data_IF_995597192784
#
_entry.id   IF_995597192784
#
_cell.length_a   1.000
_cell.length_b   1.000
_cell.length_c   1.000
_cell.angle_alpha   90.00
_cell.angle_beta   90.00
_cell.angle_gamma   90.00
#
_symmetry.space_group_name_H-M   'P 1'
#
loop_
_entity.id
_entity.type
_entity.pdbx_description
1 polymer ?
#
# COMPACT_ATOMS: atom_id res chain seq x y z
N UNK A 1 20.44 -12.98 10.06
CA UNK A 1 20.84 -11.41 10.44
C UNK A 1 20.09 -10.95 10.98
N UNK A 2 19.01 -10.79 11.11
CA UNK A 2 17.58 -10.40 12.34
C UNK A 2 17.26 -11.83 12.88
N UNK A 3 17.31 -11.85 14.25
CA UNK A 3 16.33 -12.94 14.96
C UNK A 3 15.03 -12.44 14.75
N UNK A 4 14.52 -13.42 13.41
CA UNK A 4 12.85 -13.18 13.90
C UNK A 4 11.97 -14.05 14.63
N UNK A 5 10.94 -13.20 14.92
CA UNK A 5 9.95 -14.10 16.37
C UNK A 5 9.89 -15.36 15.72
N UNK A 6 10.14 -16.10 16.90
CA UNK A 6 9.72 -18.27 16.93
C UNK A 6 7.91 -17.46 16.93
N UNK A 7 7.32 -18.28 16.21
CA UNK A 7 5.63 -18.37 16.21
C UNK A 7 5.96 -19.13 17.65
N UNK A 8 5.15 -18.16 18.67
CA UNK A 8 4.70 -18.29 19.73
C UNK A 8 5.48 -17.57 20.97
N UNK A 9 6.60 -16.48 20.39
CA UNK A 9 7.69 -15.61 21.29
C UNK A 9 6.26 -14.96 22.73
N UNK A 10 6.50 -14.42 23.84
CA UNK A 10 5.82 -14.11 24.52
C UNK A 10 6.30 -12.73 25.15
N UNK A 11 5.80 -11.81 24.78
CA UNK A 11 5.19 -10.19 24.85
C UNK A 11 4.91 -9.45 26.02
N UNK A 12 5.40 -8.50 26.40
CA UNK A 12 5.23 -7.34 27.22
C UNK A 12 4.69 -6.12 26.60
N UNK A 13 3.82 -5.49 26.36
CA UNK A 13 3.23 -4.53 25.50
C UNK A 13 3.25 -3.48 26.48
N UNK A 14 3.75 -2.31 25.53
CA UNK A 14 4.06 -0.87 26.58
C UNK A 14 3.55 0.58 25.64
N UNK A 15 2.57 0.65 26.36
CA UNK A 15 1.62 2.26 25.80
C UNK A 15 1.55 3.19 26.31
N UNK A 16 2.20 4.61 25.60
CA UNK A 16 2.18 5.64 26.32
C UNK A 16 1.22 6.74 25.61
N UNK A 17 0.07 7.02 26.43
CA UNK A 17 -0.30 8.23 26.16
C UNK A 17 0.18 9.54 26.43
N UNK A 18 0.33 9.88 25.63
CA UNK A 18 0.81 11.53 25.82
C UNK A 18 -0.57 12.36 25.56
N UNK A 19 -0.27 13.92 26.90
CA UNK A 19 -1.52 14.46 26.58
C UNK A 19 -1.89 15.15 25.66
N UNK A 20 -1.28 15.55 24.14
CA UNK A 20 -1.11 16.06 22.80
C UNK A 20 -2.41 14.67 22.06
N UNK A 21 -3.50 15.72 22.23
CA UNK A 21 -4.86 14.74 21.36
C UNK A 21 -4.67 14.65 19.73
N UNK A 22 -3.77 15.32 19.49
CA UNK A 22 -3.60 15.12 17.94
C UNK A 22 -2.66 13.91 17.13
N UNK A 23 -1.79 13.25 18.05
CA UNK A 23 -1.28 11.64 17.84
C UNK A 23 -1.60 10.96 18.51
N UNK A 24 -2.98 10.44 18.83
CA UNK A 24 -3.44 9.06 19.87
C UNK A 24 -2.75 7.58 19.46
N UNK A 25 -1.67 7.44 19.28
CA UNK A 25 -1.47 5.39 19.13
C UNK A 25 -2.68 4.87 19.49
N UNK A 26 -3.26 4.33 19.02
CA UNK A 26 -4.43 3.13 19.25
C UNK A 26 -3.30 2.34 20.12
N UNK A 27 -4.38 1.89 21.05
CA UNK A 27 -3.39 0.14 22.12
C UNK A 27 -4.62 -0.79 21.03
N UNK A 28 -5.32 -1.01 20.67
CA UNK A 28 -6.13 -2.13 20.07
C UNK A 28 -5.37 -2.33 18.74
N UNK A 29 -5.06 -0.96 17.59
CA UNK A 29 -3.60 -1.32 16.82
C UNK A 29 -2.74 -2.02 16.77
N UNK A 30 -2.25 -1.44 18.26
CA UNK A 30 -0.66 -2.26 18.97
C UNK A 30 -0.88 -4.14 18.89
N UNK A 31 -1.88 -4.51 19.34
CA UNK A 31 -2.44 -5.88 19.66
C UNK A 31 -3.03 -6.43 18.28
N UNK A 32 -3.49 -6.12 17.53
CA UNK A 32 -3.94 -6.16 16.15
C UNK A 32 -2.34 -6.58 15.20
N UNK A 33 -1.35 -5.49 15.76
CA UNK A 33 0.29 -5.91 15.48
C UNK A 33 0.65 -6.79 16.03
N UNK A 34 0.47 -7.36 16.88
CA UNK A 34 1.52 -8.20 17.66
C UNK A 34 1.15 -9.43 17.62
N UNK A 35 -0.73 -9.61 17.17
CA UNK A 35 -1.36 -10.77 16.77
C UNK A 35 -0.82 -11.03 15.64
N UNK A 36 -1.04 -9.93 14.58
CA UNK A 36 -0.17 -10.22 13.27
C UNK A 36 0.57 -10.65 12.78
N UNK A 37 1.41 -10.43 13.68
CA UNK A 37 3.21 -10.99 14.18
C UNK A 37 3.28 -12.04 14.26
N UNK A 38 2.60 -12.94 14.80
CA UNK A 38 2.28 -14.08 15.76
C UNK A 38 2.86 -14.27 16.60
N UNK A 39 3.03 -13.33 17.60
CA UNK A 39 3.50 -13.28 19.21
C UNK A 39 2.57 -12.86 19.83
N UNK A 40 2.73 -13.35 21.27
CA UNK A 40 1.42 -13.59 22.17
C UNK A 40 1.72 -12.18 22.91
N UNK A 41 0.80 -11.62 23.27
CA UNK A 41 1.01 -10.75 24.39
C UNK A 41 0.24 -11.24 25.97
N UNK A 42 1.72 -11.32 27.07
CA UNK A 42 0.97 -11.91 28.09
C UNK A 42 0.39 -10.66 29.17
N UNK A 43 1.18 -9.29 28.86
CA UNK A 43 0.65 -7.81 29.57
C UNK A 43 0.65 -7.05 29.24
N UNK A 44 -0.10 -6.08 29.29
CA UNK A 44 -0.33 -4.45 28.36
C UNK A 44 0.46 -3.59 30.03
N UNK A 45 0.99 -2.93 29.64
CA UNK A 45 1.37 -1.28 30.49
C UNK A 45 1.23 -0.72 29.64
N UNK A 46 0.26 0.45 30.51
CA UNK A 46 -0.34 1.81 29.95
C UNK A 46 0.74 3.21 30.78
N UNK A 47 0.98 4.06 30.46
CA UNK A 47 1.16 5.01 31.09
C UNK A 47 0.60 6.28 30.59
N UNK A 48 0.67 7.64 30.85
CA UNK A 48 0.18 8.74 30.73
C UNK A 48 1.53 9.95 30.81
N UNK A 49 2.12 10.51 30.19
CA UNK A 49 2.94 11.55 29.96
C UNK A 49 2.98 12.54 29.28
N UNK A 50 3.94 13.81 29.33
CA UNK A 50 3.50 15.06 28.59
C UNK A 50 4.20 14.77 27.52
N UNK A 51 5.64 14.22 27.65
CA UNK A 51 6.58 14.27 26.75
C UNK A 51 7.67 12.86 27.39
N UNK A 52 8.13 12.11 25.92
CA UNK A 52 9.07 11.35 26.32
C UNK A 52 10.40 11.17 27.24
N UNK A 53 10.65 10.44 28.03
CA UNK A 53 11.67 10.47 28.30
C UNK A 53 13.35 9.91 27.55
N UNK A 54 14.12 10.91 27.77
CA UNK A 54 15.50 10.60 26.58
C UNK A 54 15.97 9.58 26.98
N UNK A 55 15.87 8.75 28.24
CA UNK A 55 16.40 7.89 28.93
C UNK A 55 16.12 6.58 28.48
N UNK A 56 14.50 6.28 29.16
CA UNK A 56 13.77 5.07 29.02
C UNK A 56 12.61 4.95 28.09
N UNK A 57 11.82 6.24 27.40
CA UNK A 57 11.33 6.70 26.70
C UNK A 57 9.95 6.73 27.83
N UNK A 58 9.66 6.52 28.88
CA UNK A 58 8.75 6.07 29.80
C UNK A 58 9.90 6.28 31.23
N UNK A 59 8.84 7.19 32.04
CA UNK A 59 9.29 7.12 33.27
C UNK A 59 10.53 6.03 33.90
N UNK A 60 11.69 6.51 34.84
CA UNK A 60 11.99 5.48 35.54
C UNK A 60 11.99 4.65 36.22
N UNK A 61 10.66 4.70 37.10
CA UNK A 61 9.99 3.71 37.91
C UNK A 61 9.13 3.21 37.18
N UNK A 62 8.72 3.39 36.06
CA UNK A 62 7.52 2.20 34.94
C UNK A 62 8.50 2.01 34.24
N UNK A 63 9.64 2.48 33.93
CA UNK A 63 10.78 0.89 33.42
C UNK A 63 11.08 0.27 34.48
N UNK A 64 11.30 0.87 35.92
CA UNK A 64 11.40 -0.78 36.54
C UNK A 64 10.15 -2.04 37.03
N UNK A 65 8.69 -0.82 36.86
CA UNK A 65 7.76 -1.75 36.79
C UNK A 65 7.79 -2.75 35.68
N UNK A 66 8.33 -2.32 34.27
CA UNK A 66 7.85 -2.99 33.47
C UNK A 66 8.76 -4.36 33.68
N UNK A 67 10.53 -3.98 33.96
CA UNK A 67 11.35 -4.77 34.06
C UNK A 67 10.38 -6.23 35.42
N UNK A 68 10.12 -5.88 36.23
CA UNK A 68 9.74 -6.42 36.70
C UNK A 68 8.46 -7.23 36.40
N UNK A 69 7.55 -7.25 35.71
CA UNK A 69 6.26 -7.61 35.07
C UNK A 69 7.54 -8.81 33.93
N UNK A 70 7.93 -8.50 33.01
CA UNK A 70 8.99 -8.94 32.25
C UNK A 70 9.05 -10.21 33.03
N UNK A 71 10.18 -10.11 33.88
CA UNK A 71 10.42 -11.15 35.09
C UNK A 71 9.60 -12.20 35.66
N UNK A 72 8.62 -11.53 35.98
CA UNK A 72 7.46 -12.18 36.33
C UNK A 72 6.47 -13.36 35.59
N UNK A 73 6.39 -12.30 34.70
CA UNK A 73 5.46 -13.49 33.42
C UNK A 73 6.30 -13.98 32.47
N UNK A 74 7.83 -13.95 32.82
CA UNK A 74 8.70 -14.74 31.85
C UNK A 74 8.68 -14.42 30.37
N UNK A 75 8.90 -13.05 30.00
CA UNK A 75 8.77 -12.44 28.99
C UNK A 75 9.51 -12.42 28.03
N UNK A 76 9.83 -12.93 26.58
CA UNK A 76 11.07 -12.65 25.61
C UNK A 76 11.28 -11.63 25.13
N UNK A 77 10.31 -10.52 24.88
CA UNK A 77 10.47 -9.38 24.30
C UNK A 77 9.57 -8.51 24.87
N UNK A 78 9.91 -7.09 25.06
CA UNK A 78 8.81 -6.04 25.18
C UNK A 78 9.26 -5.31 24.17
N UNK A 79 7.54 -5.02 23.75
CA UNK A 79 7.39 -3.96 22.47
C UNK A 79 6.48 -2.78 22.85
N UNK A 80 7.18 -1.95 22.17
CA UNK A 80 6.46 -0.31 22.28
C UNK A 80 5.53 0.18 21.51
N UNK A 81 4.74 0.48 21.65
CA UNK A 81 4.25 0.93 20.17
C UNK A 81 4.15 2.44 20.02
N UNK A 82 5.50 2.89 20.18
CA UNK A 82 6.23 4.21 19.76
C UNK A 82 7.07 4.05 19.23
N UNK A 83 8.26 5.07 18.18
CA UNK A 83 9.22 5.23 17.77
C UNK A 83 10.40 4.87 19.12
N UNK A 84 10.92 4.20 19.18
CA UNK A 84 12.14 4.51 20.20
C UNK A 84 13.30 5.17 19.23
N UNK A 85 14.21 5.85 20.27
CA UNK A 85 15.87 6.32 19.72
C UNK A 85 16.24 4.76 20.08
N UNK A 86 17.77 4.76 19.33
CA UNK A 86 18.43 4.23 19.69
C UNK A 86 19.06 3.74 21.22
N UNK A 87 18.89 4.86 21.82
CA UNK A 87 19.66 5.04 23.09
C UNK A 87 18.89 4.56 24.35
N UNK A 88 17.89 5.11 23.66
CA UNK A 88 16.06 4.35 24.89
C UNK A 88 16.32 3.04 24.48
N UNK A 89 15.87 2.33 23.37
CA UNK A 89 16.34 0.97 23.30
C UNK A 89 17.11 0.33 23.54
N UNK A 90 18.73 0.66 23.74
CA UNK A 90 19.57 -0.14 24.54
C UNK A 90 19.58 0.02 26.07
N UNK A 91 19.23 1.01 26.85
CA UNK A 91 19.04 1.21 27.87
C UNK A 91 17.66 0.57 28.34
N UNK A 92 16.48 0.11 27.74
CA UNK A 92 15.85 -0.88 28.03
C UNK A 92 16.47 -1.98 27.87
N UNK A 93 16.65 -2.21 27.34
CA UNK A 93 17.11 -4.03 27.14
C UNK A 93 18.03 -4.30 28.17
N UNK A 94 19.02 -3.21 28.39
CA UNK A 94 19.96 -3.52 29.58
C UNK A 94 19.31 -3.71 30.76
N UNK A 95 17.88 -2.70 30.74
CA UNK A 95 17.37 -3.20 31.81
C UNK A 95 15.95 -4.40 31.91
N UNK A 96 15.77 -4.29 31.00
CA UNK A 96 14.51 -5.11 31.38
C UNK A 96 15.68 -6.94 30.76
N UNK A 97 16.73 -6.90 30.36
CA UNK A 97 17.49 -8.21 30.32
C UNK A 97 16.95 -9.40 28.90
N UNK A 98 15.90 -8.54 28.38
CA UNK A 98 15.12 -9.16 27.30
C UNK A 98 15.36 -8.01 25.81
N UNK A 99 14.91 -8.75 24.44
CA UNK A 99 14.78 -7.96 23.40
C UNK A 99 13.85 -6.79 23.86
N UNK A 100 13.88 -5.72 22.94
CA UNK A 100 12.78 -4.39 22.78
C UNK A 100 12.71 -4.45 21.73
N UNK A 101 11.34 -4.04 21.29
CA UNK A 101 11.25 -3.63 19.78
C UNK A 101 9.98 -2.42 19.82
N UNK A 102 10.62 -1.62 18.94
CA UNK A 102 9.55 -0.45 18.86
C UNK A 102 8.72 -0.85 17.62
N UNK A 103 7.59 0.62 17.48
CA UNK A 103 6.58 0.24 16.43
C UNK A 103 6.94 -0.07 14.93
N UNK A 104 7.95 0.41 15.03
CA UNK A 104 8.63 0.89 12.90
C UNK A 104 9.47 -0.42 13.48
N UNK A 105 10.18 -1.63 13.96
CA UNK A 105 11.11 -2.52 14.06
C UNK A 105 9.69 -3.93 14.00
N UNK A 106 8.66 -3.72 14.94
CA UNK A 106 7.54 -4.77 14.70
C UNK A 106 6.77 -4.75 13.24
N UNK A 107 6.78 -3.77 12.81
CA UNK A 107 6.04 -3.61 11.35
C UNK A 107 6.91 -4.35 10.23
N UNK A 108 8.13 -4.04 10.19
CA UNK A 108 9.13 -4.26 9.54
C UNK A 108 9.42 -5.75 9.84
N UNK A 109 9.03 -6.68 10.62
CA UNK A 109 9.09 -8.11 10.88
C UNK A 109 7.83 -8.65 10.23
N UNK A 110 6.68 -8.10 10.76
CA UNK A 110 5.29 -8.05 9.55
C UNK A 110 5.73 -8.32 8.12
N UNK A 111 6.21 -7.30 7.74
CA UNK A 111 6.60 -7.39 6.40
C UNK A 111 7.18 -8.44 6.16
N UNK A 112 8.41 -8.98 6.75
CA UNK A 112 9.64 -9.66 6.58
C UNK A 112 8.52 -11.04 6.53
N UNK A 113 7.66 -11.56 6.89
CA UNK A 113 6.77 -12.81 7.06
C UNK A 113 6.14 -12.86 5.57
N UNK A 114 5.77 -11.48 5.57
CA UNK A 114 4.41 -11.19 4.62
C UNK A 114 5.32 -11.20 2.86
N UNK A 115 6.39 -11.12 2.49
CA UNK A 115 6.86 -10.66 1.44
C UNK A 115 6.58 -11.69 1.12
N UNK A 116 6.29 -11.98 -0.02
CA UNK A 116 6.16 -13.59 -0.66
C UNK A 116 7.11 -13.41 -2.52
N UNK A 117 7.31 -12.23 -2.93
CA UNK A 117 7.57 -11.65 -4.44
C UNK A 117 9.45 -11.61 -3.78
N UNK A 118 10.05 -11.50 -4.89
CA UNK A 118 11.54 -11.46 -5.08
C UNK A 118 11.92 -10.19 -4.87
N UNK A 119 10.66 -9.06 -5.32
CA UNK A 119 10.61 -7.90 -5.12
C UNK A 119 10.78 -7.19 -3.88
N UNK A 120 9.29 -7.53 -3.02
CA UNK A 120 9.15 -7.21 -1.39
C UNK A 120 9.87 -7.49 -1.01
N UNK A 121 10.57 -8.68 -1.07
CA UNK A 121 11.51 -9.20 -0.47
C UNK A 121 12.84 -8.24 0.03
N UNK A 122 13.04 -8.08 -1.23
CA UNK A 122 14.41 -7.20 -1.48
C UNK A 122 13.83 -5.26 -0.75
N UNK A 123 12.85 -4.93 -1.17
CA UNK A 123 12.32 -3.76 -0.41
C UNK A 123 12.10 -3.76 1.12
N UNK A 124 11.69 -4.70 1.44
CA UNK A 124 11.35 -5.46 3.73
C UNK A 124 12.79 -5.60 3.43
N UNK A 125 13.82 -6.36 2.93
CA UNK A 125 15.41 -6.09 3.70
C UNK A 125 16.16 -5.01 3.44
N UNK A 126 15.90 -4.16 2.19
CA UNK A 126 16.04 -2.64 2.30
C UNK A 126 15.72 -1.85 2.90
N UNK A 127 14.77 -1.92 3.54
CA UNK A 127 13.94 -0.80 4.85
C UNK A 127 14.62 -1.68 6.19
N UNK A 128 14.73 -2.64 6.58
CA UNK A 128 15.28 -3.12 7.58
C UNK A 128 16.66 -2.83 7.72
N UNK A 129 17.72 -3.01 6.61
CA UNK A 129 19.04 -2.50 6.76
C UNK A 129 19.01 -1.05 6.63
N UNK A 130 17.91 -0.22 6.32
CA UNK A 130 18.37 0.88 6.24
C UNK A 130 17.72 1.95 8.06
N UNK A 131 16.82 0.74 8.62
CA UNK A 131 16.61 1.00 10.37
C UNK A 131 17.33 0.47 11.38
N UNK A 132 17.96 -0.73 10.80
CA UNK A 132 19.78 -0.90 11.59
C UNK A 132 20.74 -0.08 11.53
N UNK A 133 20.76 0.42 10.42
CA UNK A 133 22.04 1.72 10.11
C UNK A 133 22.06 2.48 10.55
N UNK A 134 20.51 3.13 11.07
CA UNK A 134 20.17 4.43 12.18
C UNK A 134 20.70 4.09 13.49
N UNK A 135 20.59 2.38 13.80
CA UNK A 135 20.41 2.02 15.43
C UNK A 135 22.09 1.98 15.40
N UNK A 136 22.83 1.55 14.29
CA UNK A 136 24.49 1.21 14.38
C UNK A 136 25.49 2.66 14.84
N UNK A 137 24.71 3.42 15.27
CA UNK A 137 25.41 5.12 14.85
C UNK A 137 26.40 5.28 16.55
N UNK A 138 25.46 4.92 17.33
CA UNK A 138 26.80 5.25 18.69
C UNK A 138 26.75 3.44 19.55
N UNK A 139 27.65 2.55 20.01
CA UNK A 139 27.68 1.92 21.03
C UNK A 139 27.19 0.68 20.76
N UNK A 140 27.09 -0.40 20.19
CA UNK A 140 26.87 -2.09 20.23
C UNK A 140 28.51 -2.36 20.72
N UNK A 141 28.84 -1.95 22.13
CA UNK A 141 29.76 -2.73 22.48
C UNK A 141 29.88 -3.95 23.64
N UNK A 142 28.54 -4.29 23.13
CA UNK A 142 28.76 -6.03 23.20
C UNK A 142 29.18 -6.98 22.16
N UNK A 143 29.53 -6.24 21.41
CA UNK A 143 30.22 -7.07 19.41
C UNK A 143 31.84 -6.97 20.04
N UNK A 144 32.20 -6.11 20.65
CA UNK A 144 33.83 -6.30 20.69
C UNK A 144 34.26 -7.36 21.83
N UNK A 145 33.16 -8.48 22.53
CA UNK A 145 33.50 -9.35 23.17
C UNK A 145 33.69 -10.75 23.03
N UNK A 146 33.13 -10.79 21.41
CA UNK A 146 33.37 -11.94 20.91
C UNK A 146 34.44 -12.06 20.46
N UNK A 147 35.77 -12.40 21.24
CA UNK A 147 36.85 -13.03 20.83
C UNK A 147 36.97 -14.38 19.93
N UNK A 148 37.27 -13.63 18.60
CA UNK A 148 37.39 -15.06 17.74
C UNK A 148 36.93 -14.78 16.16
N UNK A 149 38.45 -14.11 15.61
CA UNK A 149 37.65 -13.94 14.25
C UNK A 149 39.15 -13.39 13.48
N UNK A 150 40.02 -14.04 13.35
CA UNK A 150 41.74 -13.39 12.68
C UNK A 150 40.98 -13.20 11.05
N UNK A 151 40.91 -12.42 10.24
CA UNK A 151 41.34 -12.61 9.44
C UNK A 151 40.36 -11.41 8.04
N UNK A 152 39.95 -10.46 8.55
CA UNK A 152 39.43 -9.49 7.65
C UNK A 152 39.54 -7.88 8.24
N UNK A 153 40.28 -7.26 8.67
CA UNK A 153 40.11 -6.70 9.40
C UNK A 153 41.61 -5.80 8.62
N UNK A 154 40.64 -4.17 7.82
CA UNK A 154 42.19 -3.70 7.40
C UNK A 154 42.92 -2.85 8.73
N UNK A 155 44.03 -2.08 8.73
CA UNK A 155 45.26 -1.53 9.56
C UNK A 155 44.23 -0.32 10.15
N UNK A 156 43.87 -0.37 10.80
CA UNK A 156 43.04 0.78 12.03
C UNK A 156 41.26 0.87 11.45
N UNK A 157 40.89 -0.11 11.34
CA UNK A 157 39.19 -0.41 11.09
C UNK A 157 38.54 -0.99 12.34
N UNK A 158 37.41 -0.48 12.79
CA UNK A 158 36.52 -0.90 13.96
C UNK A 158 35.53 -1.99 13.49
N UNK A 159 35.48 -2.61 14.53
CA UNK A 159 34.41 -3.65 13.69
C UNK A 159 32.91 -2.74 13.35
N UNK A 160 32.52 -2.07 14.05
CA UNK A 160 31.66 -0.95 13.96
C UNK A 160 31.61 -0.41 12.49
N UNK A 161 32.93 -0.08 12.21
CA UNK A 161 33.14 0.82 10.84
C UNK A 161 33.27 -0.40 9.85
N UNK A 162 33.83 -1.81 9.92
CA UNK A 162 33.75 -2.82 8.88
C UNK A 162 32.17 -3.17 9.11
N UNK A 163 31.26 -3.42 9.80
CA UNK A 163 30.13 -3.41 9.87
C UNK A 163 29.07 -2.04 9.16
N UNK A 164 29.13 -1.44 9.62
CA UNK A 164 28.81 -0.32 8.06
C UNK A 164 29.34 0.12 7.41
N UNK A 165 30.53 -0.43 6.70
CA UNK A 165 30.49 -0.77 5.20
C UNK A 165 30.12 -1.56 4.83
N UNK A 166 29.96 -2.93 5.30
CA UNK A 166 29.56 -4.35 4.74
C UNK A 166 27.52 -3.64 4.40
N UNK A 167 26.83 -2.86 5.38
CA UNK A 167 25.59 -2.71 5.34
C UNK A 167 25.65 -1.64 3.91
N UNK A 168 26.52 -0.56 4.20
CA UNK A 168 26.15 -0.01 3.13
C UNK A 168 26.47 -0.39 1.16
N UNK A 169 27.21 -1.19 1.54
CA UNK A 169 27.70 -2.60 0.12
C UNK A 169 26.28 -3.33 -0.14
N UNK A 170 25.50 -4.12 1.26
CA UNK A 170 23.99 -4.57 0.75
C UNK A 170 23.62 -3.76 0.70
N UNK A 171 23.33 -2.53 1.42
CA UNK A 171 22.33 -1.87 0.65
C UNK A 171 22.54 -1.41 -0.79
N UNK A 172 23.72 -1.24 -1.55
CA UNK A 172 23.81 -0.31 -2.78
C UNK A 172 23.56 -1.94 -4.03
N UNK A 173 23.98 -3.00 -3.23
CA UNK A 173 23.60 -4.32 -3.95
C UNK A 173 22.16 -4.21 -4.32
N UNK A 174 21.32 -3.93 -3.39
CA UNK A 174 19.54 -3.99 -3.13
C UNK A 174 18.76 -3.19 -4.15
N UNK A 175 19.50 -1.55 -4.19
CA UNK A 175 19.12 -0.94 -4.86
C UNK A 175 18.88 -1.20 -6.16
N UNK A 176 20.70 -1.81 -6.38
CA UNK A 176 20.70 -2.19 -8.14
C UNK A 176 19.66 -3.05 -8.80
N UNK A 177 19.08 -4.19 -7.64
CA UNK A 177 18.30 -5.01 -7.70
C UNK A 177 17.19 -4.66 -8.03
N UNK A 178 16.77 -3.74 -7.45
CA UNK A 178 15.69 -3.31 -7.31
C UNK A 178 15.48 -2.58 -9.01
N UNK A 179 16.41 -1.33 -8.66
CA UNK A 179 16.33 -0.46 -10.39
C UNK A 179 16.36 -1.65 -10.85
N UNK A 180 16.81 -2.43 -11.37
CA UNK A 180 16.30 -4.16 -12.96
C UNK A 180 15.18 -4.07 -12.67
N UNK A 181 14.38 -4.44 -11.50
CA UNK A 181 12.84 -4.90 -11.34
C UNK A 181 11.87 -3.81 -12.07
N UNK A 182 11.82 -2.38 -11.86
CA UNK A 182 11.81 -1.55 -11.79
C UNK A 182 11.81 -1.23 -13.39
N UNK A 183 12.74 -1.10 -14.25
CA UNK A 183 12.83 -1.17 -15.23
C UNK A 183 12.11 -2.69 -15.96
N UNK A 184 12.01 -3.65 -15.88
CA UNK A 184 11.24 -4.74 -15.89
C UNK A 184 9.84 -4.49 -16.52
N UNK A 185 9.66 -4.16 -14.84
CA UNK A 185 7.86 -3.27 -14.43
C UNK A 185 7.92 -2.77 -16.08
N UNK A 186 8.50 -1.86 -15.73
CA UNK A 186 8.22 -0.64 -16.61
C UNK A 186 8.37 -1.06 -18.09
N UNK A 187 8.40 -1.95 -18.48
CA UNK A 187 8.59 -2.48 -19.91
C UNK A 187 7.31 -3.33 -19.76
N UNK A 188 6.90 -4.17 -18.78
CA UNK A 188 5.22 -4.57 -19.28
C UNK A 188 4.51 -3.76 -19.19
N UNK A 189 4.36 -2.63 -18.18
CA UNK A 189 3.12 -1.55 -18.22
C UNK A 189 3.73 -0.90 -19.40
N UNK A 190 4.51 -0.54 -19.94
CA UNK A 190 4.45 0.44 -21.62
C UNK A 190 3.32 -0.37 -22.31
N UNK A 191 3.57 -2.61 -22.59
CA UNK A 191 2.73 -3.02 -23.58
C UNK A 191 1.29 -2.90 -22.75
N UNK A 192 1.00 -2.89 -21.56
CA UNK A 192 -0.39 -2.45 -20.82
C UNK A 192 -1.00 -1.31 -21.61
N UNK A 193 0.11 -0.06 -21.24
CA UNK A 193 -0.45 1.14 -21.95
C UNK A 193 -0.47 0.95 -23.26
N UNK A 194 -0.20 0.00 -24.14
CA UNK A 194 -0.61 0.49 -25.47
C UNK A 194 -1.69 -0.36 -25.87
N UNK A 195 -2.25 -1.30 -24.99
CA UNK A 195 -3.76 -1.81 -24.88
C UNK A 195 -4.59 -1.03 -24.31
N UNK A 196 -4.24 0.36 -23.67
CA UNK A 196 -5.50 1.19 -23.17
C UNK A 196 -6.01 0.55 -22.00
N UNK A 197 -5.59 -0.61 -20.91
CA UNK A 197 -6.56 -1.58 -20.56
C UNK A 197 -6.35 -0.70 -19.05
N UNK A 198 -7.39 -0.17 -18.09
CA UNK A 198 -7.95 0.79 -17.59
C UNK A 198 -7.11 0.28 -15.88
N UNK A 199 -6.35 1.15 -15.22
CA UNK A 199 -5.80 0.56 -13.82
C UNK A 199 -6.74 0.78 -12.71
N UNK A 200 -7.41 -0.17 -12.00
CA UNK A 200 -7.97 0.34 -10.64
C UNK A 200 -7.55 -0.26 -9.83
N UNK A 201 -7.46 0.38 -8.67
CA UNK A 201 -6.02 0.16 -7.47
C UNK A 201 -7.20 0.57 -6.24
N UNK A 202 -7.23 -1.01 -5.08
CA UNK A 202 -7.80 -0.40 -4.13
C UNK A 202 -7.06 0.10 -2.77
N UNK A 203 -7.31 1.09 -2.42
CA UNK A 203 -6.49 2.15 -1.27
C UNK A 203 -7.45 1.71 -0.02
N UNK A 204 -6.50 2.36 1.20
CA UNK A 204 -7.39 2.61 2.01
C UNK A 204 -6.30 1.87 3.49
N UNK A 205 -7.08 2.12 4.54
CA UNK A 205 -7.01 1.98 5.94
C UNK A 205 -6.27 -0.17 5.93
N UNK A 206 -5.33 -0.74 6.82
CA UNK A 206 -5.30 -1.76 7.51
C UNK A 206 -6.65 -2.68 7.64
N UNK A 207 -7.08 -3.55 7.38
CA UNK A 207 -8.47 -4.42 7.81
C UNK A 207 -9.59 -3.58 6.88
N UNK A 208 -9.55 -2.36 6.28
CA UNK A 208 -10.80 -1.90 5.92
C UNK A 208 -11.40 -2.90 4.47
N UNK A 209 -10.55 -4.36 4.82
CA UNK A 209 -11.43 -5.29 3.93
C UNK A 209 -10.78 -5.18 2.23
N UNK A 210 -9.97 -4.46 2.02
CA UNK A 210 -9.62 -4.80 0.46
C UNK A 210 -9.13 -6.26 -0.31
N UNK A 211 -8.47 -7.19 0.07
CA UNK A 211 -8.46 -8.10 -0.16
C UNK A 211 -9.68 -9.06 0.13
N UNK A 212 -10.83 -8.39 0.85
CA UNK A 212 -11.92 -9.46 0.77
C UNK A 212 -12.74 -9.34 -0.45
N UNK A 213 -12.75 -7.60 -0.92
CA UNK A 213 -13.39 -6.81 -2.00
C UNK A 213 -12.91 -7.12 -3.18
N UNK A 214 -11.59 -7.27 -2.94
CA UNK A 214 -10.53 -7.94 -4.27
C UNK A 214 -10.80 -9.48 -4.22
N UNK A 215 -11.37 -10.49 -3.42
CA UNK A 215 -11.86 -11.78 -4.04
C UNK A 215 -13.06 -11.67 -4.41
N UNK A 216 -14.05 -11.41 -4.00
CA UNK A 216 -15.81 -11.22 -4.00
C UNK A 216 -15.69 -10.73 -5.62
N UNK A 217 -14.93 -9.65 -5.88
CA UNK A 217 -14.96 -9.01 -7.12
C UNK A 217 -14.43 -9.91 -8.74
N UNK A 218 -13.14 -10.48 -7.94
CA UNK A 218 -12.26 -10.98 -9.26
C UNK A 218 -12.22 -13.08 -9.00
N UNK A 219 -13.35 -13.54 -8.29
CA UNK A 219 -13.05 -14.52 -7.90
C UNK A 219 -12.05 -15.29 -7.42
N UNK A 220 -11.10 -14.76 -6.70
CA UNK A 220 -9.92 -15.07 -6.48
C UNK A 220 -9.53 -15.54 -5.18
N UNK A 221 -8.35 -16.58 -4.56
CA UNK A 221 -8.79 -16.72 -3.09
C UNK A 221 -6.88 -16.57 -2.77
N UNK A 222 -7.18 -14.88 -3.11
CA UNK A 222 -6.06 -13.84 -2.14
C UNK A 222 -6.74 -14.33 -1.05
N UNK A 223 -5.49 -14.21 -0.01
CA UNK A 223 -5.17 -14.36 1.30
C UNK A 223 -5.62 -13.18 1.99
N UNK A 224 -6.83 -13.28 2.64
CA UNK A 224 -7.97 -12.27 3.35
C UNK A 224 -8.36 -12.87 4.80
N UNK A 225 -7.27 -12.10 5.39
CA UNK A 225 -7.62 -12.36 6.96
C UNK A 225 -7.74 -11.14 7.97
N UNK A 226 -8.55 -11.61 9.05
CA UNK A 226 -8.46 -10.44 9.87
C UNK A 226 -7.13 -10.03 10.74
N UNK A 227 -6.26 -9.77 9.81
CA UNK A 227 -4.86 -9.62 10.45
C UNK A 227 -4.48 -7.89 9.61
N UNK A 228 -3.60 -7.21 10.69
CA UNK A 228 -2.99 -6.13 9.74
C UNK A 228 -1.74 -6.77 8.34
N UNK A 229 -1.53 -5.77 7.61
CA UNK A 229 -0.96 -6.43 5.98
C UNK A 229 -1.05 -7.56 5.43
N UNK A 230 -1.91 -7.85 5.50
CA UNK A 230 -2.55 -8.97 5.03
C UNK A 230 -1.74 -9.35 3.57
N UNK A 231 -2.10 -8.57 2.78
CA UNK A 231 -1.72 -8.32 1.18
C UNK A 231 -0.55 -6.95 1.95
N UNK A 232 1.01 -7.86 1.03
CA UNK A 232 2.13 -6.84 1.10
C UNK A 232 1.95 -6.72 -0.21
N UNK A 233 2.40 -7.88 -1.02
CA UNK A 233 2.89 -7.65 -2.54
C UNK A 233 1.74 -7.37 -3.19
N UNK A 234 1.99 -6.43 -4.32
CA UNK A 234 0.22 -6.17 -5.36
C UNK A 234 -0.01 -7.80 -5.69
N UNK A 235 -1.42 -7.33 -5.60
CA UNK A 235 -1.66 -8.41 -6.84
C UNK A 235 -2.37 -8.21 -7.90
N UNK A 236 -1.77 -8.07 -9.13
CA UNK A 236 -3.04 -7.51 -10.30
C UNK A 236 -4.18 -8.39 -10.72
N UNK A 237 -5.06 -8.18 -10.86
CA UNK A 237 -5.90 -9.17 -11.67
C UNK A 237 -7.04 -8.84 -13.07
N UNK A 238 -7.58 -9.15 -13.85
CA UNK A 238 -8.01 -8.39 -15.29
C UNK A 238 -9.92 -8.84 -14.45
N UNK A 239 -10.74 -8.19 -14.18
CA UNK A 239 -11.59 -7.71 -14.67
C UNK A 239 -12.66 -7.17 -15.54
N UNK A 240 -13.66 -7.93 -15.74
CA UNK A 240 -14.41 -7.71 -17.16
C UNK A 240 -15.57 -6.72 -16.94
N UNK A 241 -15.60 -5.37 -17.41
CA UNK A 241 -16.47 -4.58 -16.98
C UNK A 241 -17.47 -4.17 -18.53
N UNK A 242 -18.82 -4.35 -18.16
CA UNK A 242 -20.24 -4.76 -19.35
C UNK A 242 -19.79 -2.65 -19.35
N UNK A 243 -19.71 -2.50 -21.20
CA UNK A 243 -19.59 -1.02 -21.38
C UNK A 243 -18.43 -0.40 -21.38
N UNK A 244 -17.12 -1.19 -20.63
CA UNK A 244 -15.64 -0.49 -19.91
C UNK A 244 -14.85 -1.36 -21.00
N UNK A 245 -14.98 -2.97 -20.67
CA UNK A 245 -14.39 -4.34 -21.40
C UNK A 245 -13.19 -4.22 -20.00
N UNK A 246 -12.18 -4.97 -20.48
CA UNK A 246 -11.04 -5.07 -19.68
C UNK A 246 -10.61 -4.13 -18.90
N UNK A 247 -10.14 -4.55 -17.49
CA UNK A 247 -9.85 -3.39 -16.61
C UNK A 247 -8.86 -4.61 -15.19
N UNK A 248 -8.03 -3.96 -15.22
CA UNK A 248 -7.09 -4.27 -14.46
C UNK A 248 -7.77 -4.17 -12.40
N UNK A 249 -8.06 -4.59 -11.58
CA UNK A 249 -7.75 -4.24 -10.28
C UNK A 249 -6.65 -4.76 -9.39
N UNK A 250 -6.44 -3.56 -9.20
CA UNK A 250 -5.07 -4.16 -8.01
C UNK A 250 -5.40 -4.38 -6.81
N UNK A 251 -5.14 -5.09 -5.84
CA UNK A 251 -5.09 -5.29 -4.33
C UNK A 251 -3.76 -4.98 -3.99
N UNK A 252 -3.76 -3.83 -2.88
CA UNK A 252 -2.82 -3.18 -2.42
C UNK A 252 -2.06 -3.13 -0.70
N UNK A 253 -0.94 -3.04 -0.13
CA UNK A 253 -1.12 -3.04 0.66
C UNK A 253 -1.69 -1.48 1.27
N UNK A 254 -2.55 -2.25 3.13
CA UNK A 254 -3.18 -1.02 4.08
C UNK A 254 -2.03 -0.49 3.99
N UNK A 255 -2.67 0.73 4.78
CA UNK A 255 -1.78 1.89 4.88
C UNK A 255 -2.03 1.42 6.80
N UNK A 256 -1.30 2.36 7.41
CA UNK A 256 -1.47 2.83 8.96
C UNK A 256 -1.17 3.88 9.38
N UNK A 257 -1.36 4.25 10.63
CA UNK A 257 -1.12 5.68 11.20
C UNK A 257 0.56 5.21 11.06
N UNK A 258 1.40 6.68 11.64
CA UNK A 258 2.55 6.39 11.53
C UNK A 258 3.18 5.74 10.54
N UNK A 259 3.14 5.70 9.94
CA UNK A 259 3.99 4.50 8.49
C UNK A 259 5.18 4.90 8.73
N UNK A 260 6.13 4.73 9.03
CA UNK A 260 8.10 5.66 8.72
C UNK A 260 8.18 5.53 7.32
N UNK A 261 8.53 6.87 7.14
CA UNK A 261 8.54 7.63 5.99
C UNK A 261 9.60 6.80 4.91
N UNK A 262 10.88 5.89 5.98
CA UNK A 262 11.83 5.38 5.48
C UNK A 262 11.16 3.63 4.63
N UNK A 263 9.70 3.21 5.29
CA UNK A 263 8.88 2.55 4.89
C UNK A 263 8.36 2.69 3.40
N UNK A 264 7.76 3.81 3.69
CA UNK A 264 6.95 4.36 2.38
C UNK A 264 7.69 4.26 0.90
N UNK A 265 9.53 5.28 1.51
CA UNK A 265 10.53 5.13 0.31
C UNK A 265 10.77 3.87 0.06
N UNK A 266 11.04 2.96 0.89
CA UNK A 266 11.34 1.36 0.87
C UNK A 266 9.94 0.47 -0.11
N UNK A 267 8.61 1.03 -0.16
CA UNK A 267 7.91 0.23 -0.67
C UNK A 267 7.07 1.18 -1.83
N UNK A 268 8.02 2.52 -2.15
CA UNK A 268 7.61 3.07 -3.49
C UNK A 268 6.92 2.49 -4.47
N UNK A 269 8.10 1.33 -5.11
CA UNK A 269 8.04 1.12 -6.20
C UNK A 269 6.69 -0.20 -6.34
N UNK A 270 6.24 -0.56 -5.13
CA UNK A 270 4.95 -1.36 -4.91
C UNK A 270 3.11 -0.48 -4.37
N UNK A 271 3.99 0.84 -4.10
CA UNK A 271 2.67 1.50 -4.37
C UNK A 271 2.67 2.88 -5.38
N UNK A 272 3.33 2.47 -6.95
CA UNK A 272 3.44 2.79 -8.28
C UNK A 272 2.38 2.55 -8.54
N UNK A 273 1.65 1.43 -8.81
CA UNK A 273 0.44 0.87 -9.08
C UNK A 273 -1.00 1.91 -8.28
N UNK A 274 -0.45 2.63 -7.37
CA UNK A 274 -1.48 3.07 -7.31
C UNK A 274 -1.10 4.68 -7.60
N UNK A 275 -0.35 5.29 -7.72
CA UNK A 275 0.31 6.33 -7.85
C UNK A 275 -0.37 6.68 -9.44
N UNK A 276 -0.35 5.69 -10.50
CA UNK A 276 -0.45 5.27 -11.74
C UNK A 276 -1.70 4.92 -12.16
N UNK A 277 -2.92 4.26 -11.00
CA UNK A 277 -3.87 4.07 -11.55
C UNK A 277 -4.68 4.94 -11.83
N UNK A 278 -5.80 4.92 -13.04
CA UNK A 278 -6.76 5.61 -13.29
C UNK A 278 -8.12 5.76 -12.25
N UNK A 279 -8.26 5.12 -11.82
CA UNK A 279 -8.85 5.46 -10.46
C UNK A 279 -8.29 4.70 -9.37
N UNK A 280 -8.92 5.45 -8.10
CA UNK A 280 -8.59 4.90 -6.65
C UNK A 280 -9.88 4.79 -6.49
N UNK A 281 -10.18 3.23 -5.90
CA UNK A 281 -11.28 2.60 -4.87
C UNK A 281 -10.24 2.64 -3.70
N UNK A 282 -11.00 4.04 -2.67
CA UNK A 282 -10.51 4.33 -1.37
C UNK A 282 -11.60 3.26 -0.30
N UNK A 283 -11.44 2.24 0.01
CA UNK A 283 -12.20 1.31 1.14
C UNK A 283 -11.92 1.71 2.41
N UNK A 284 -12.73 2.21 2.71
CA UNK A 284 -13.03 2.58 4.78
C UNK A 284 -13.55 1.50 5.51
N UNK A 285 -13.73 1.10 6.60
CA UNK A 285 -14.31 0.30 7.51
C UNK A 285 -15.54 1.48 7.95
N UNK A 286 -16.91 1.43 7.74
CA UNK A 286 -17.62 2.29 7.95
C UNK A 286 -18.32 1.69 9.52
N UNK A 287 -18.13 0.86 10.30
CA UNK A 287 -18.15 0.51 11.31
C UNK A 287 -16.94 0.93 12.33
N UNK A 288 -15.88 1.50 12.04
CA UNK A 288 -15.17 2.03 13.10
C UNK A 288 -15.71 3.19 13.61
N UNK A 289 -15.14 3.57 14.94
CA UNK A 289 -15.18 5.32 15.33
C UNK A 289 -14.13 5.83 14.77
N UNK A 290 -13.06 5.11 14.49
CA UNK A 290 -11.76 5.85 14.23
C UNK A 290 -12.00 6.30 12.62
N UNK A 291 -13.33 6.36 11.95
CA UNK A 291 -13.41 6.39 10.63
C UNK A 291 -13.03 7.52 9.58
N UNK A 292 -12.69 8.49 10.26
CA UNK A 292 -12.52 9.74 9.84
C UNK A 292 -10.82 9.81 9.61
N UNK A 293 -10.43 10.05 11.30
CA UNK A 293 -8.68 9.31 11.30
C UNK A 293 -8.13 8.52 10.23
N UNK A 294 -8.70 7.69 10.07
CA UNK A 294 -8.35 6.75 9.30
C UNK A 294 -8.30 6.89 7.90
N UNK A 295 -9.65 8.15 7.32
CA UNK A 295 -9.33 8.74 6.00
C UNK A 295 -8.54 9.33 5.74
N UNK A 296 -7.67 10.25 6.68
CA UNK A 296 -7.06 11.85 6.59
C UNK A 296 -5.73 10.72 7.05
N UNK A 297 -5.34 9.73 7.27
CA UNK A 297 -4.35 8.91 7.51
C UNK A 297 -3.93 8.30 5.95
N UNK A 298 -5.01 7.63 5.64
CA UNK A 298 -5.37 7.19 4.43
C UNK A 298 -4.46 8.48 2.54
N UNK A 299 -5.30 9.65 2.95
CA UNK A 299 -4.85 10.83 2.38
C UNK A 299 -3.35 11.56 2.54
N UNK A 300 -3.00 11.67 3.52
CA UNK A 300 -1.87 12.16 3.75
C UNK A 300 -0.64 10.99 3.09
N UNK A 301 -0.90 9.59 3.05
CA UNK A 301 0.18 8.81 2.43
C UNK A 301 0.07 8.70 0.97
N UNK A 302 -1.22 8.87 0.63
CA UNK A 302 -1.03 9.21 -1.26
C UNK A 302 -0.74 10.78 -1.42
N UNK A 303 -1.15 11.74 -0.56
CA UNK A 303 -0.07 12.75 -0.79
C UNK A 303 1.55 12.91 -0.92
N UNK A 304 1.80 12.08 -0.01
CA UNK A 304 3.30 11.31 -0.04
C UNK A 304 4.10 10.95 -1.23
N UNK A 305 2.80 9.78 -1.83
CA UNK A 305 3.35 9.23 -3.19
C UNK A 305 3.09 9.84 -4.38
N UNK A 306 2.49 11.19 -4.10
CA UNK A 306 1.70 11.89 -5.48
C UNK A 306 0.77 10.95 -5.94
N UNK A 307 -0.12 10.70 -5.26
CA UNK A 307 -1.34 10.00 -5.83
C UNK A 307 -2.91 10.20 -5.78
N UNK A 308 -2.68 11.64 -4.50
CA UNK A 308 -3.76 12.26 -3.87
C UNK A 308 -4.66 13.32 -5.29
N UNK A 309 -3.87 13.28 -6.68
CA UNK A 309 -4.71 14.08 -7.87
C UNK A 309 -5.59 12.58 -8.43
N UNK A 310 -5.48 11.72 -8.49
CA UNK A 310 -5.95 10.77 -8.95
C UNK A 310 -7.51 10.34 -8.79
N UNK A 311 -8.11 10.56 -9.46
CA UNK A 311 -9.84 10.16 -9.33
C UNK A 311 -10.08 9.37 -8.57
N UNK A 312 -11.12 9.41 -7.13
CA UNK A 312 -11.26 8.31 -6.46
C UNK A 312 -12.62 8.02 -6.05
N UNK A 313 -13.16 7.13 -5.98
CA UNK A 313 -14.03 6.73 -5.39
C UNK A 313 -14.02 5.99 -4.32
N UNK A 314 -14.92 6.34 -2.57
CA UNK A 314 -15.02 6.24 -1.49
C UNK A 314 -15.89 4.68 -1.34
N UNK A 315 -15.40 3.87 -0.88
CA UNK A 315 -16.31 2.71 -0.16
C UNK A 315 -16.54 2.69 1.27
N UNK A 316 -17.18 2.91 1.49
CA UNK A 316 -17.75 2.52 2.60
C UNK A 316 -18.26 1.20 2.99
N UNK A 317 -17.25 0.26 3.54
CA UNK A 317 -17.38 -1.47 3.73
C UNK A 317 -17.65 -1.73 4.91
N UNK A 318 -18.16 -3.19 5.10
CA UNK A 318 -18.58 -3.54 6.17
C UNK A 318 -20.28 -2.90 6.84
N UNK A 319 -20.75 -2.80 6.08
CA UNK A 319 -22.03 -2.07 6.16
C UNK A 319 -23.38 -3.21 6.98
N UNK A 320 -22.61 -4.50 6.62
CA UNK A 320 -23.20 -5.68 7.60
C UNK A 320 -22.50 -5.53 8.96
N UNK A 321 -21.98 -4.71 9.40
CA UNK A 321 -21.85 -4.58 10.96
C UNK A 321 -22.75 -3.52 11.32
N UNK A 322 -23.48 -2.83 10.72
CA UNK A 322 -24.57 -1.35 10.61
C UNK A 322 -25.97 -1.91 10.81
N UNK A 323 -26.64 -1.70 11.70
CA UNK A 323 -28.01 -1.80 11.86
C UNK A 323 -28.70 -1.53 11.08
N UNK A 324 -28.98 -0.21 10.34
CA UNK A 324 -29.58 0.44 9.66
C UNK A 324 -29.18 1.27 8.47
N UNK A 325 -28.02 0.68 7.96
CA UNK A 325 -27.52 1.01 7.05
C UNK A 325 -27.82 0.23 5.50
N UNK A 326 -28.52 0.92 4.32
CA UNK A 326 -28.15 0.03 3.24
C UNK A 326 -27.42 0.65 2.10
N UNK A 327 -27.04 -0.72 1.28
CA UNK A 327 -26.28 -0.46 0.45
C UNK A 327 -26.91 0.32 -0.76
N UNK A 328 -25.89 0.89 -1.60
CA UNK A 328 -25.92 2.08 -2.01
C UNK A 328 -25.25 3.18 -2.52
N UNK A 329 -25.34 3.84 -3.94
CA UNK A 329 -24.72 4.43 -4.57
C UNK A 329 -24.69 6.18 -4.44
N UNK A 330 -24.19 7.20 -3.45
CA UNK A 330 -23.85 8.20 -3.62
C UNK A 330 -23.37 9.05 -4.58
N UNK A 331 -24.10 10.19 -4.95
CA UNK A 331 -23.31 11.20 -6.27
C UNK A 331 -23.23 12.41 -5.64
N UNK A 332 -22.55 13.15 -6.40
CA UNK A 332 -22.41 14.73 -6.35
C UNK A 332 -23.52 15.58 -7.12
N UNK A 333 -23.16 16.59 -7.01
CA UNK A 333 -24.23 17.71 -7.54
C UNK A 333 -24.15 17.46 -9.44
N UNK A 334 -23.17 16.86 -9.89
CA UNK A 334 -23.16 16.79 -11.05
C UNK A 334 -23.53 15.49 -11.48
N UNK A 335 -24.22 14.43 -10.34
CA UNK A 335 -24.42 13.10 -11.03
C UNK A 335 -23.49 12.07 -10.98
N UNK A 336 -22.23 12.30 -10.24
CA UNK A 336 -20.97 11.30 -10.63
C UNK A 336 -20.96 10.84 -9.35
N UNK A 337 -20.58 9.14 -9.46
CA UNK A 337 -20.37 8.41 -8.44
C UNK A 337 -18.89 9.15 -7.27
N UNK A 338 -19.34 9.12 -6.19
CA UNK A 338 -18.76 9.90 -5.09
C UNK A 338 -18.57 8.72 -3.66
N UNK A 339 -19.29 8.08 -3.87
CA UNK A 339 -19.31 7.42 -2.16
C UNK A 339 -20.50 6.30 -2.58
N UNK A 340 -19.97 5.07 -2.05
CA UNK A 340 -20.39 3.88 -2.53
C UNK A 340 -20.31 2.77 -1.00
N UNK A 341 -21.87 2.16 -0.69
CA UNK A 341 -22.13 1.73 0.48
C UNK A 341 -22.28 0.12 0.11
N UNK A 342 -21.46 -0.74 0.80
CA UNK A 342 -21.38 -2.00 0.17
C UNK A 342 -20.56 -3.13 1.85
N UNK A 343 -20.93 -4.51 1.61
CA UNK A 343 -20.64 -5.75 1.97
C UNK A 343 -19.69 -6.06 1.22
N UNK A 344 -18.33 -6.34 1.01
CA UNK A 344 -17.29 -6.83 0.64
C UNK A 344 -17.71 -8.21 1.36
N UNK A 345 -17.95 -8.46 2.38
CA UNK A 345 -18.08 -9.96 2.96
C UNK A 345 -19.18 -10.79 2.49
N UNK A 346 -20.26 -9.96 2.62
CA UNK A 346 -21.76 -10.84 1.77
C UNK A 346 -21.90 -10.26 0.49
N UNK A 347 -21.06 -9.45 0.37
CA UNK A 347 -21.62 -9.31 -1.27
C UNK A 347 -22.72 -8.24 -1.76
N UNK A 348 -23.48 -7.51 -0.60
CA UNK A 348 -24.37 -6.61 -0.88
C UNK A 348 -23.93 -5.30 -1.32
N UNK A 349 -24.22 -4.89 -2.37
CA UNK A 349 -24.07 -3.72 -2.86
C UNK A 349 -22.94 -3.95 -3.97
N UNK A 350 -22.42 -4.98 -4.40
CA UNK A 350 -21.10 -4.99 -5.08
C UNK A 350 -21.42 -4.61 -6.39
N UNK A 351 -22.87 -4.63 -6.76
CA UNK A 351 -23.78 -4.55 -7.99
C UNK A 351 -23.73 -3.37 -8.30
N UNK A 352 -24.01 -2.10 -7.52
CA UNK A 352 -23.32 -0.77 -7.79
C UNK A 352 -22.36 -0.21 -7.66
N UNK A 353 -21.22 -1.10 -7.51
CA UNK A 353 -19.89 -0.86 -8.06
C UNK A 353 -19.41 -0.67 -9.32
N UNK A 354 -20.02 -1.94 -9.92
CA UNK A 354 -19.79 -2.30 -10.88
C UNK A 354 -20.78 -1.13 -12.05
N UNK A 355 -21.55 -0.38 -11.52
CA UNK A 355 -22.34 0.62 -12.24
C UNK A 355 -21.58 1.86 -12.00
N UNK A 356 -20.80 2.28 -11.13
CA UNK A 356 -19.84 3.48 -10.50
C UNK A 356 -18.55 3.10 -11.38
N UNK A 357 -17.91 2.12 -11.67
CA UNK A 357 -17.17 1.89 -12.52
C UNK A 357 -17.10 2.15 -13.67
N UNK A 358 -18.53 2.00 -14.09
CA UNK A 358 -18.59 1.67 -15.37
C UNK A 358 -19.03 3.23 -15.80
N UNK A 359 -19.65 3.82 -14.64
CA UNK A 359 -20.18 5.09 -15.33
C UNK A 359 -18.30 6.26 -14.83
N UNK A 360 -17.65 5.58 -14.23
CA UNK A 360 -16.31 6.65 -13.84
C UNK A 360 -15.20 6.56 -15.11
N UNK A 361 -15.51 4.96 -15.04
CA UNK A 361 -14.59 4.56 -16.44
C UNK A 361 -14.77 4.78 -18.16
N UNK A 362 -15.94 5.18 -18.27
CA UNK A 362 -16.66 4.94 -19.51
C UNK A 362 -16.67 6.43 -19.81
N UNK A 363 -16.58 7.39 -18.59
CA UNK A 363 -16.21 9.08 -19.18
C UNK A 363 -14.75 9.38 -19.53
N UNK A 364 -14.37 8.51 -19.62
CA UNK A 364 -12.57 8.79 -20.59
C UNK A 364 -12.99 7.93 -21.94
N UNK A 365 -13.92 7.66 -22.00
CA UNK A 365 -14.48 7.08 -23.61
C UNK A 365 -15.41 7.79 -24.40
N UNK A 366 -14.75 7.92 -25.85
CA UNK A 366 -15.40 8.71 -26.82
C UNK A 366 -16.05 8.32 -28.08
N UNK A 367 -17.19 8.10 -28.36
CA UNK A 367 -18.25 7.44 -29.10
C UNK A 367 -18.78 8.64 -30.12
N UNK A 368 -17.83 8.37 -31.25
CA UNK A 368 -17.88 9.09 -32.48
C UNK A 368 -18.57 8.42 -33.69
N UNK A 369 -19.46 9.00 -34.52
CA UNK A 369 -19.59 8.39 -35.85
C UNK A 369 -19.04 9.07 -36.82
N UNK A 370 -17.88 8.29 -37.73
CA UNK A 370 -16.91 8.78 -38.45
C UNK A 370 -17.78 8.60 -39.51
N UNK A 371 -17.38 9.63 -41.11
CA UNK A 371 -17.73 9.02 -42.22
C UNK A 371 -16.48 9.37 -42.83
N UNK A 372 -15.69 8.12 -43.38
CA UNK A 372 -14.16 8.43 -44.07
C UNK A 372 -14.43 8.16 -45.56
N UNK A 373 -14.49 8.73 -46.29
CA UNK A 373 -13.70 8.59 -47.88
C UNK A 373 -12.99 7.44 -47.74
N UNK A 374 -12.81 7.00 -48.83
CA UNK A 374 -11.73 6.11 -49.45
C UNK A 374 -10.49 5.87 -49.29
N UNK A 375 -10.12 7.39 -49.71
CA UNK A 375 -8.79 7.98 -50.00
C UNK A 375 -8.23 8.29 -47.91
N UNK A 376 -9.35 8.31 -47.27
CA UNK A 376 -9.07 8.15 -45.72
C UNK A 376 -8.43 6.40 -45.02
N UNK A 377 -7.67 5.77 -45.75
CA UNK A 377 -8.00 4.85 -45.85
C UNK A 377 -6.49 4.71 -44.54
N UNK A 378 -5.60 5.39 -44.21
CA UNK A 378 -4.83 5.33 -43.41
C UNK A 378 -5.07 5.41 -41.63
N UNK A 379 -6.45 6.44 -41.69
CA UNK A 379 -7.29 6.63 -40.51
C UNK A 379 -7.60 5.23 -39.93
N UNK A 380 -8.71 4.86 -40.85
CA UNK A 380 -9.51 3.78 -41.04
C UNK A 380 -8.22 2.36 -40.31
N UNK A 381 -7.40 2.30 -41.08
CA UNK A 381 -5.85 1.27 -40.62
C UNK A 381 -5.79 1.61 -39.19
N UNK A 382 -5.72 3.30 -38.58
CA UNK A 382 -5.11 3.87 -36.94
C UNK A 382 -6.55 3.39 -36.46
N UNK A 383 -7.61 3.39 -36.91
CA UNK A 383 -8.78 2.93 -35.64
C UNK A 383 -8.85 1.56 -35.66
N UNK A 384 -8.78 0.54 -36.64
CA UNK A 384 -8.37 -1.62 -36.74
C UNK A 384 -7.45 -1.43 -35.54
N UNK A 385 -6.29 -0.84 -35.87
CA UNK A 385 -5.00 -1.24 -34.94
C UNK A 385 -5.48 -0.53 -33.04
N UNK A 386 -6.33 0.15 -32.61
CA UNK A 386 -6.97 0.69 -31.71
C UNK A 386 -8.03 0.12 -31.15
N UNK A 387 -8.21 -0.99 -32.08
CA UNK A 387 -9.70 -1.51 -32.00
C UNK A 387 -10.93 -0.94 -31.68
N UNK A 388 -10.50 0.37 -32.07
CA UNK A 388 -12.09 1.48 -31.80
C UNK A 388 -13.22 1.37 -32.78
N UNK A 389 -13.04 0.37 -33.26
CA UNK A 389 -14.76 0.01 -34.39
C UNK A 389 -15.39 -0.40 -34.05
N UNK A 390 -16.90 -0.34 -33.56
CA UNK A 390 -17.55 -1.11 -32.44
C UNK A 390 -18.35 -1.75 -34.28
N UNK A 391 -18.48 -1.06 -34.79
CA UNK A 391 -19.64 -1.00 -36.27
C UNK A 391 -19.25 -0.62 -37.29
N UNK A 392 -19.22 -1.06 -38.72
CA UNK A 392 -18.99 -0.46 -39.97
C UNK A 392 -20.13 -0.98 -41.05
N UNK A 393 -20.62 0.47 -41.71
CA UNK A 393 -20.89 0.29 -42.86
C UNK A 393 -20.75 1.39 -43.95
N UNK A 394 -21.16 1.36 -44.83
CA UNK A 394 -21.42 2.00 -46.36
C UNK A 394 -22.48 3.51 -46.10
N UNK A 395 -21.74 4.23 -46.78
CA UNK A 395 -22.91 5.34 -47.23
C UNK A 395 -23.65 5.27 -48.19
N UNK A 396 -24.51 5.76 -48.85
CA UNK A 396 -25.13 5.39 -50.55
C UNK A 396 -23.77 6.58 -51.07
N UNK A 397 -23.09 7.02 -50.98
CA UNK A 397 -21.85 7.65 -51.64
C UNK A 397 -20.77 6.94 -51.33
N UNK A 398 -21.12 5.99 -50.91
CA UNK A 398 -19.59 5.49 -50.85
C UNK A 398 -18.39 5.07 -50.36
N UNK A 399 -18.61 5.94 -49.14
CA UNK A 399 -17.77 6.60 -47.84
C UNK A 399 -18.19 5.29 -46.47
N UNK A 400 -16.40 4.74 -46.43
CA UNK A 400 -17.53 3.99 -44.81
C UNK A 400 -17.40 4.83 -43.68
N UNK A 401 -19.01 4.74 -42.91
CA UNK A 401 -19.40 5.00 -41.68
C UNK A 401 -19.17 3.94 -40.73
N UNK A 402 -17.95 4.50 -39.51
CA UNK A 402 -17.59 3.94 -38.97
C UNK A 402 -17.94 4.31 -37.65
N UNK A 403 -18.50 3.37 -36.53
CA UNK A 403 -18.76 3.95 -35.29
C UNK A 403 -18.01 3.58 -34.60
N UNK A 404 -17.69 4.50 -33.64
CA UNK A 404 -15.94 4.46 -33.27
C UNK A 404 -15.99 4.49 -31.33
N UNK A 405 -16.16 4.12 -30.44
CA UNK A 405 -15.48 3.84 -29.54
C UNK A 405 -13.89 3.63 -29.05
N UNK A 406 -13.41 5.02 -28.43
CA UNK A 406 -11.98 4.95 -28.35
C UNK A 406 -11.76 5.57 -26.58
N UNK A 407 -10.94 5.37 -25.88
CA UNK A 407 -10.49 5.93 -25.27
C UNK A 407 -10.30 7.39 -25.55
N UNK A 408 -10.58 8.17 -24.57
CA UNK A 408 -10.08 10.46 -24.97
C UNK A 408 -9.09 10.09 -24.79
N UNK A 409 -7.81 9.67 -24.48
CA UNK A 409 -6.61 9.67 -24.58
C UNK A 409 -5.55 9.43 -25.83
N UNK A 410 -6.85 8.07 -26.81
CA UNK A 410 -6.10 7.60 -28.20
C UNK A 410 -6.99 8.43 -28.72
N UNK A 411 -8.28 9.02 -29.04
CA UNK A 411 -9.03 9.64 -29.40
C UNK A 411 -8.13 10.88 -29.69
N UNK A 412 -7.68 11.84 -28.66
CA UNK A 412 -6.69 13.36 -28.44
C UNK A 412 -4.98 13.10 -29.37
N UNK A 413 -4.81 11.26 -29.08
CA UNK A 413 -3.44 10.89 -29.90
C UNK A 413 -3.79 11.11 -31.37
N UNK A 414 -4.81 10.74 -31.90
CA UNK A 414 -5.49 10.48 -33.21
C UNK A 414 -5.41 12.14 -33.73
N UNK A 415 -6.61 12.78 -33.01
CA UNK A 415 -7.17 14.35 -33.26
C UNK A 415 -5.48 15.02 -33.26
N UNK A 416 -4.39 14.89 -32.23
CA UNK A 416 -2.97 15.77 -32.69
C UNK A 416 -2.05 15.07 -33.92
N UNK A 417 -2.34 13.98 -34.60
CA UNK A 417 -1.95 13.28 -35.53
C UNK A 417 -2.56 13.38 -37.19
N UNK A 418 -3.78 13.40 -36.72
CA UNK A 418 -5.04 13.90 -37.94
C UNK A 418 -5.02 15.23 -38.06
N UNK A 419 -4.73 16.07 -37.26
CA UNK A 419 -5.38 17.68 -37.42
C UNK A 419 -6.76 17.71 -37.38
N UNK A 420 -7.18 19.25 -38.14
CA UNK A 420 -8.41 19.17 -38.37
C UNK A 420 -9.02 18.02 -39.47
N UNK A 421 -8.16 17.23 -39.88
CA UNK A 421 -9.04 16.60 -40.87
C UNK A 421 -9.99 15.63 -40.28
N UNK A 422 -9.65 14.84 -38.83
CA UNK A 422 -10.69 14.31 -37.77
C UNK A 422 -11.81 14.73 -37.65
N UNK A 423 -11.78 16.18 -37.53
CA UNK A 423 -13.21 16.74 -37.12
C UNK A 423 -13.78 16.88 -37.79
N UNK A 424 -13.42 16.94 -39.52
CA UNK A 424 -14.57 17.10 -40.72
C UNK A 424 -15.10 15.36 -40.65
N UNK A 425 -14.68 14.61 -40.16
CA UNK A 425 -15.13 12.99 -40.33
C UNK A 425 -16.32 12.73 -39.22
N UNK A 426 -16.29 13.37 -38.44
CA UNK A 426 -17.59 13.40 -37.23
C UNK A 426 -18.86 13.65 -37.80
N UNK A 427 -19.59 12.80 -37.70
CA UNK A 427 -20.95 12.97 -37.93
C UNK A 427 -21.92 13.38 -36.10
N UNK A 428 -22.33 14.57 -36.29
CA UNK A 428 -23.27 15.01 -35.03
C UNK A 428 -24.55 14.50 -35.17
#
# INVERSE_FOLDING_TARGET
>A
LFDRYEAGEQAVLVHVNFSDEGEREDLEELKMLVSSAGVNALGVVTTNRSAPSAKFFVGSGKAEEIASQVQMLGADVVIFNHALTPAQERNLERLFQCRVVDRTGLILDIFAQRARTHEGKLQVELAQLRHLSTRLVRGWTHLERQKGGIGLRGPGETQLETDRRLLRERIKAILRRLDKVAKQREQGRRARNRNEVPTVSLVGYTNAGKSTLFNQLTAASVYAADQLFATLDPTLRKLVIRDVGDVILADTVGFIRHLPHDLVAAFKATLQETREADLLLHLVDCADEQMQENIDSVQQVLAEIEADDRPQLMICNKIDKLADRPAGLERDDEGRPVRLWLSAQTGEGCEYLFTALTELLAGSMVHHTLQLPPSAARLRSALYRLKGIEQEGFSEEGDFVLQVRLQLADWNRLVKQEGENLQRFIRH
#
